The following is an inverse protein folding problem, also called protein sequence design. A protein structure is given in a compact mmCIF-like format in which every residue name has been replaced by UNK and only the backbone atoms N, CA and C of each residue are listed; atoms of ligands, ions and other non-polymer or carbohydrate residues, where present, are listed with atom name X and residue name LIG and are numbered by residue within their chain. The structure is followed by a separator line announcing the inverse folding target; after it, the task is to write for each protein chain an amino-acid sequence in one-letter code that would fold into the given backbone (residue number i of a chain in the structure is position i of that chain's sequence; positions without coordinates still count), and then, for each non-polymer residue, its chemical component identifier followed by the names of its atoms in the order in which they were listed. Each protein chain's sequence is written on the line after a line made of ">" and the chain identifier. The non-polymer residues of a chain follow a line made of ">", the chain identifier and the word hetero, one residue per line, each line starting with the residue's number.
data_IF_400148667561
#
_entry.id   IF_400148667561
#
_cell.length_a   1.000
_cell.length_b   1.000
_cell.length_c   1.000
_cell.angle_alpha   90.00
_cell.angle_beta   90.00
_cell.angle_gamma   90.00
#
_symmetry.space_group_name_H-M   'P 1'
#
loop_
_entity.id
_entity.type
_entity.pdbx_description
1 polymer ?
#
# COMPACT_ATOMS: atom_id res chain seq x y z
N UNK A 1 17.27 -9.52 15.77
CA UNK A 1 17.38 -9.88 14.31
C UNK A 1 17.43 -8.37 13.98
N UNK A 2 18.23 -7.83 13.23
CA UNK A 2 17.83 -6.55 12.71
C UNK A 2 17.67 -6.34 11.42
N UNK A 3 16.17 -6.35 10.73
CA UNK A 3 15.62 -5.96 9.56
C UNK A 3 16.29 -4.96 9.10
N UNK A 4 15.85 -4.84 7.37
CA UNK A 4 16.47 -3.89 6.20
C UNK A 4 15.88 -3.07 5.75
N UNK A 5 15.34 -1.47 6.17
CA UNK A 5 14.36 -1.10 5.26
C UNK A 5 14.44 -0.85 3.82
N UNK A 6 13.20 -1.19 3.33
CA UNK A 6 13.27 -1.60 1.57
C UNK A 6 13.48 -0.34 0.91
N UNK A 7 13.13 1.18 1.89
CA UNK A 7 12.89 2.60 1.07
C UNK A 7 14.59 2.98 0.68
N UNK A 8 14.88 3.04 2.83
CA UNK A 8 16.39 4.00 3.15
C UNK A 8 17.50 3.16 3.56
N UNK A 9 16.88 1.53 3.17
CA UNK A 9 18.04 0.50 3.34
C UNK A 9 18.71 0.70 5.01
N UNK A 10 18.17 1.51 6.33
CA UNK A 10 18.68 1.73 6.94
C UNK A 10 18.10 0.33 8.06
N UNK A 11 19.05 -0.21 9.02
CA UNK A 11 18.77 -1.06 9.76
C UNK A 11 18.08 -0.95 10.97
N UNK A 12 16.91 -1.58 11.47
CA UNK A 12 15.94 -1.26 12.11
C UNK A 12 15.50 -2.92 12.92
N UNK A 13 15.34 -2.22 14.49
CA UNK A 13 14.88 -3.60 15.34
C UNK A 13 13.44 -3.67 15.66
N UNK A 14 12.51 -3.09 15.24
CA UNK A 14 11.14 -2.99 14.99
C UNK A 14 10.38 -1.98 14.05
N UNK A 15 9.38 -2.26 13.24
CA UNK A 15 8.85 -1.40 12.36
C UNK A 15 7.05 -1.82 11.99
N UNK A 16 7.03 -1.06 10.72
CA UNK A 16 5.54 -1.76 10.35
C UNK A 16 5.79 -2.12 9.36
N UNK A 17 4.84 -3.00 9.51
CA UNK A 17 4.51 -4.41 8.72
C UNK A 17 3.61 -4.03 7.40
N UNK A 18 3.34 -4.73 6.43
CA UNK A 18 2.36 -4.58 5.15
C UNK A 18 2.25 -6.30 4.55
N UNK A 19 1.19 -6.30 4.55
CA UNK A 19 0.50 -7.63 4.20
C UNK A 19 1.12 -7.36 2.80
N UNK A 20 1.48 -9.03 2.12
CA UNK A 20 1.37 -9.11 0.99
C UNK A 20 0.16 -9.02 0.44
N UNK A 21 0.11 -7.97 -0.76
CA UNK A 21 -0.97 -8.66 -1.82
C UNK A 21 -1.35 -9.54 -2.05
N UNK A 22 0.08 -9.82 -2.76
CA UNK A 22 -0.43 -11.41 -3.91
C UNK A 22 0.48 -12.15 -3.56
N UNK A 23 0.42 -13.57 -3.15
CA UNK A 23 0.55 -15.03 -2.57
C UNK A 23 1.90 -15.36 -2.66
N UNK A 24 2.90 -14.69 -3.88
CA UNK A 24 3.97 -14.60 -4.15
C UNK A 24 5.32 -13.62 -3.61
N UNK A 25 4.56 -12.68 -3.27
CA UNK A 25 4.79 -11.01 -1.53
C UNK A 25 5.51 -11.58 -0.86
N UNK A 26 6.80 -10.99 -0.51
CA UNK A 26 7.19 -11.05 1.09
C UNK A 26 6.61 -10.74 2.17
N UNK A 27 6.17 -10.24 3.07
CA UNK A 27 5.90 -9.67 4.19
C UNK A 27 6.88 -8.16 3.99
N UNK A 28 6.47 -6.91 3.97
CA UNK A 28 7.42 -5.75 4.03
C UNK A 28 7.63 -5.34 4.92
N UNK A 29 8.69 -4.87 5.73
CA UNK A 29 8.83 -3.97 6.66
C UNK A 29 9.57 -2.70 7.00
N UNK A 30 8.74 -1.92 6.96
CA UNK A 30 9.45 -0.17 7.06
C UNK A 30 9.90 0.01 8.23
N UNK A 31 11.07 0.89 8.16
CA UNK A 31 11.14 1.96 9.71
C UNK A 31 10.76 2.74 10.10
N UNK A 32 9.71 3.20 9.19
CA UNK A 32 9.16 4.21 9.35
C UNK A 32 7.71 4.31 8.60
N UNK A 33 6.70 4.96 8.71
CA UNK A 33 5.64 5.30 8.06
C UNK A 33 5.66 6.26 6.78
N UNK A 34 6.86 7.18 6.94
CA UNK A 34 7.28 7.83 5.68
C UNK A 34 8.13 6.77 4.76
N UNK A 35 8.34 5.92 5.21
CA UNK A 35 9.14 5.11 4.36
C UNK A 35 8.31 3.95 3.77
N UNK A 36 7.17 4.00 4.28
CA UNK A 36 5.75 3.06 3.82
C UNK A 36 5.28 4.10 3.24
N UNK A 37 4.91 5.45 3.28
CA UNK A 37 3.45 5.96 2.51
C UNK A 37 4.60 6.34 1.16
N UNK A 38 6.16 6.11 0.86
CA UNK A 38 7.02 6.63 -0.52
C UNK A 38 6.95 5.24 -1.32
N UNK A 39 6.85 4.38 -0.19
CA UNK A 39 6.63 2.54 -0.83
C UNK A 39 5.47 2.11 -1.58
N UNK A 40 4.49 3.03 -0.94
CA UNK A 40 2.96 2.91 -1.43
C UNK A 40 2.92 3.56 -2.54
N UNK A 41 3.10 4.71 -2.71
CA UNK A 41 3.44 5.98 -3.49
C UNK A 41 3.80 5.37 -5.22
N UNK A 42 5.53 4.60 -4.40
CA UNK A 42 5.94 3.74 -5.74
C UNK A 42 5.28 2.71 -6.32
N UNK A 43 4.67 2.32 -5.59
CA UNK A 43 3.57 0.92 -5.70
C UNK A 43 2.62 1.38 -6.77
N UNK A 44 1.86 2.32 -6.14
CA UNK A 44 0.58 3.02 -6.72
C UNK A 44 0.70 3.47 -8.01
N UNK A 45 1.84 3.97 -8.84
CA UNK A 45 2.83 4.70 -9.67
C UNK A 45 2.62 3.44 -10.90
N UNK A 46 3.44 2.37 -10.18
CA UNK A 46 3.50 1.42 -11.15
C UNK A 46 2.56 0.37 -11.43
N UNK A 47 1.55 0.17 -10.58
CA UNK A 47 0.22 -0.66 -11.15
C UNK A 47 -0.29 0.65 -12.15
N UNK A 48 -0.49 1.41 -11.39
CA UNK A 48 -0.82 2.54 -12.79
C UNK A 48 -0.38 2.32 -13.99
N UNK A 49 0.73 2.01 -14.47
CA UNK A 49 1.25 1.89 -15.24
C UNK A 49 1.55 0.57 -16.03
N UNK A 50 2.24 -0.13 -15.21
CA UNK A 50 2.03 -1.82 -15.71
C UNK A 50 0.86 -2.24 -15.60
N UNK A 51 -0.44 -2.00 -15.10
CA UNK A 51 -1.51 -3.02 -14.38
C UNK A 51 -2.87 -2.32 -14.56
N UNK A 52 -2.83 -1.20 -15.82
CA UNK A 52 -4.00 -0.12 -16.23
C UNK A 52 -5.40 -0.96 -15.55
N UNK A 53 -5.80 -2.36 -15.91
CA UNK A 53 -6.93 -3.31 -15.37
C UNK A 53 -7.58 -2.92 -14.20
N UNK A 54 -6.30 -3.18 -13.58
CA UNK A 54 -6.01 -3.73 -12.48
C UNK A 54 -6.12 -2.42 -11.32
N UNK A 55 -5.48 -1.41 -11.87
CA UNK A 55 -5.77 -0.10 -11.16
C UNK A 55 -7.06 0.49 -11.82
N UNK A 56 -8.17 0.35 -12.32
CA UNK A 56 -9.00 0.49 -12.47
C UNK A 56 -9.96 0.07 -11.90
N UNK A 57 -9.78 -1.46 -11.43
CA UNK A 57 -10.62 -1.73 -10.17
C UNK A 57 -10.18 -1.30 -8.90
N UNK A 58 -8.99 -1.19 -8.54
CA UNK A 58 -9.28 -0.41 -7.27
C UNK A 58 -9.55 0.74 -7.47
N UNK A 59 -9.39 2.08 -8.50
CA UNK A 59 -9.90 2.99 -8.54
C UNK A 59 -11.76 2.93 -8.01
N UNK A 60 -12.35 2.11 -9.01
CA UNK A 60 -13.98 1.56 -8.75
C UNK A 60 -13.99 1.28 -7.97
N UNK A 61 -13.49 0.43 -7.10
CA UNK A 61 -13.74 0.07 -5.66
C UNK A 61 -13.93 1.15 -4.47
N UNK A 62 -12.32 2.16 -4.83
CA UNK A 62 -12.71 3.17 -3.92
C UNK A 62 -13.58 4.04 -4.03
N UNK A 63 -14.41 4.54 -5.28
CA UNK A 63 -15.17 5.03 -5.76
C UNK A 63 -16.48 4.87 -4.70
N UNK A 64 -16.91 3.80 -5.22
CA UNK A 64 -17.82 2.84 -4.53
C UNK A 64 -17.78 2.96 -3.43
N UNK A 65 -16.76 2.46 -2.49
CA UNK A 65 -16.89 2.60 -1.23
C UNK A 65 -17.20 4.02 -0.52
N UNK A 66 -16.19 5.09 -1.30
CA UNK A 66 -16.63 6.34 -1.09
C UNK A 66 -18.13 6.81 -1.50
N UNK A 67 -18.84 6.24 -2.18
CA UNK A 67 -20.55 6.21 -2.41
C UNK A 67 -21.39 5.92 -1.67
N UNK A 68 -21.21 4.51 -0.96
CA UNK A 68 -21.34 3.72 0.24
C UNK A 68 -21.71 4.92 1.46
N UNK A 69 -19.92 5.41 1.45
CA UNK A 69 -20.27 6.08 2.97
C UNK A 69 -21.10 7.34 2.34
N UNK A 70 -20.84 7.93 1.90
CA UNK A 70 -22.16 9.23 1.53
C UNK A 70 -23.67 8.99 1.63
N UNK A 71 -23.99 7.51 1.44
CA UNK A 71 -25.25 6.60 1.27
C UNK A 71 -25.86 7.25 2.73
N UNK A 72 -24.65 6.44 3.40
CA UNK A 72 -25.09 6.25 4.82
C UNK A 72 -25.17 7.19 6.10
N UNK A 73 -24.27 8.48 5.43
CA UNK A 73 -24.79 9.96 6.44
C UNK A 73 -25.68 10.66 5.90
N UNK A 74 -26.81 10.39 5.16
CA UNK A 74 -28.14 11.05 4.82
C UNK A 74 -29.07 9.92 6.35
N UNK A 75 -28.67 9.66 6.94
CA UNK A 75 -29.88 9.04 8.05
C UNK A 75 -29.25 9.26 9.40
#
# INVERSE_FOLDING_TARGET
>A
MTETCKICRKKFDSGIWIAPQFVDERVLLFCSEKCKKEYLKKKFNRIKTEYPKYYDKIMKSSRDARESFLDTSKF
#
